data_IF_979790600231
#
_entry.id   IF_979790600231
#
_cell.length_a   1.000
_cell.length_b   1.000
_cell.length_c   1.000
_cell.angle_alpha   90.00
_cell.angle_beta   90.00
_cell.angle_gamma   90.00
#
_symmetry.space_group_name_H-M   'P 1'
#
loop_
_entity.id
_entity.type
_entity.pdbx_description
1 polymer ?
#
# COMPACT_ATOMS: atom_id res chain seq x y z
N UNK A 1 -17.97 -5.60 -14.37
CA UNK A 1 -18.54 -5.39 -12.77
C UNK A 1 -16.95 -4.94 -12.39
N UNK A 2 -16.95 -3.97 -11.47
CA UNK A 2 -15.53 -3.41 -10.97
C UNK A 2 -15.80 -3.09 -9.48
N UNK A 3 -14.82 -4.42 -9.16
CA UNK A 3 -15.37 -4.77 -7.69
C UNK A 3 -14.46 -4.00 -7.00
N UNK A 4 -15.45 -3.08 -6.34
CA UNK A 4 -14.66 -1.92 -5.47
C UNK A 4 -14.12 -3.00 -4.07
N UNK A 5 -12.81 -3.51 -4.47
CA UNK A 5 -12.40 -3.96 -3.15
C UNK A 5 -11.88 -3.10 -1.93
N UNK A 6 -12.70 -3.06 -0.97
CA UNK A 6 -12.78 -1.80 0.23
C UNK A 6 -11.24 -1.39 0.60
N UNK A 7 -10.36 -1.21 -0.19
CA UNK A 7 -9.05 -1.12 0.76
C UNK A 7 -8.44 -0.01 -0.51
N UNK A 8 -9.50 0.92 -1.07
CA UNK A 8 -8.58 1.82 -1.74
C UNK A 8 -7.53 2.98 -0.85
N UNK A 9 -6.19 2.99 -1.30
CA UNK A 9 -5.20 4.15 -0.72
C UNK A 9 -5.62 5.32 -1.07
N UNK A 10 -6.04 6.27 -0.83
CA UNK A 10 -5.76 7.79 -1.10
C UNK A 10 -4.95 8.36 -0.58
N UNK A 11 -3.68 8.37 -0.42
CA UNK A 11 -3.29 9.50 0.40
C UNK A 11 -2.77 10.87 -0.34
N UNK A 12 -2.86 11.00 -1.57
CA UNK A 12 -2.68 12.35 -2.55
C UNK A 12 -4.17 13.37 -2.95
N UNK A 13 -5.08 11.85 -2.66
CA UNK A 13 -6.11 12.29 -3.20
C UNK A 13 -6.36 11.50 -4.24
N UNK A 14 -5.42 10.30 -4.95
CA UNK A 14 -5.45 9.84 -6.52
C UNK A 14 -5.57 8.92 -5.91
N UNK A 15 -6.41 8.02 -6.01
CA UNK A 15 -7.44 6.68 -5.63
C UNK A 15 -6.37 5.43 -6.13
N UNK A 16 -5.58 4.77 -5.45
CA UNK A 16 -4.77 3.69 -5.85
C UNK A 16 -5.23 2.30 -5.25
N UNK A 17 -5.85 1.58 -6.19
CA UNK A 17 -6.47 0.27 -6.04
C UNK A 17 -5.31 -0.72 -6.17
N UNK A 18 -5.20 -1.22 -4.54
CA UNK A 18 -4.53 -2.05 -4.40
C UNK A 18 -5.27 -3.62 -4.69
N UNK A 19 -4.87 -4.69 -4.99
CA UNK A 19 -5.53 -5.90 -5.19
C UNK A 19 -4.47 -6.72 -3.99
N UNK A 20 -5.06 -6.54 -2.75
CA UNK A 20 -4.63 -7.37 -1.36
C UNK A 20 -4.22 -8.56 -1.03
N UNK A 21 -5.62 -9.39 -1.76
CA UNK A 21 -6.33 -10.47 -2.26
C UNK A 21 -4.96 -11.43 -2.80
N UNK A 22 -4.90 -11.08 -4.00
CA UNK A 22 -3.34 -11.71 -4.87
C UNK A 22 -2.23 -11.15 -4.09
N UNK A 23 -2.08 -10.34 -3.00
CA UNK A 23 -0.85 -10.14 -2.47
C UNK A 23 -0.47 -11.40 -1.59
N UNK A 24 0.69 -12.12 -2.07
CA UNK A 24 1.11 -13.37 -1.22
C UNK A 24 2.21 -12.73 -0.58
N UNK A 25 2.38 -13.75 1.17
CA UNK A 25 3.65 -13.83 1.70
C UNK A 25 4.71 -13.62 0.92
N UNK A 26 5.91 -12.38 1.14
CA UNK A 26 7.17 -12.47 0.72
C UNK A 26 6.90 -11.61 -0.50
N UNK A 27 5.49 -11.02 -0.85
CA UNK A 27 5.13 -10.40 -1.75
C UNK A 27 5.71 -8.44 -1.21
N UNK A 28 5.79 -8.00 -2.44
CA UNK A 28 6.43 -5.99 -2.25
C UNK A 28 5.82 -5.45 -3.52
N UNK A 29 4.82 -4.46 -2.80
CA UNK A 29 4.01 -3.51 -3.59
C UNK A 29 4.66 -2.01 -3.76
N UNK A 30 5.32 -1.18 -4.95
CA UNK A 30 5.15 -0.03 -4.84
C UNK A 30 4.27 0.97 -4.87
N UNK A 31 4.15 1.80 -4.07
CA UNK A 31 2.71 2.82 -4.39
C UNK A 31 3.56 4.25 -4.51
N UNK A 32 3.62 4.55 -5.69
CA UNK A 32 3.99 5.85 -6.16
C UNK A 32 3.10 7.19 -5.16
N UNK A 33 3.62 7.71 -4.42
CA UNK A 33 2.83 8.83 -3.40
C UNK A 33 3.90 9.81 -2.82
N UNK A 34 3.20 11.41 -2.78
CA UNK A 34 3.74 12.12 -2.35
C UNK A 34 3.86 12.14 -1.24
N UNK A 35 2.61 11.97 -0.56
CA UNK A 35 2.55 12.24 1.19
C UNK A 35 2.60 10.49 1.53
N UNK A 36 3.82 10.26 1.38
CA UNK A 36 4.27 8.50 2.85
C UNK A 36 3.71 8.69 3.86
N UNK A 37 3.54 9.46 4.21
CA UNK A 37 3.14 9.35 6.05
C UNK A 37 1.67 8.95 5.98
N UNK A 38 0.73 9.87 5.25
CA UNK A 38 -0.35 9.21 5.11
C UNK A 38 -0.81 7.56 4.28
N UNK A 39 -0.02 7.86 3.34
CA UNK A 39 0.01 6.31 2.45
C UNK A 39 0.83 5.39 3.42
N UNK A 40 1.34 5.48 4.29
CA UNK A 40 2.00 4.77 5.76
C UNK A 40 0.85 4.22 6.50
N UNK A 41 0.07 5.61 6.83
CA UNK A 41 -0.87 5.06 8.15
C UNK A 41 -2.30 4.40 7.75
N UNK A 42 -2.45 4.62 5.94
CA UNK A 42 -3.27 3.89 5.34
C UNK A 42 -3.10 2.68 5.67
N UNK A 43 -2.08 2.36 5.01
CA UNK A 43 -1.60 1.17 4.95
C UNK A 43 -1.61 0.38 6.33
N UNK A 44 -1.08 1.24 6.70
CA UNK A 44 -0.96 0.34 8.27
C UNK A 44 -2.82 0.10 8.87
N UNK A 45 -3.41 1.08 8.69
CA UNK A 45 -5.16 1.05 8.90
C UNK A 45 -5.48 -0.59 8.49
N UNK A 46 -5.11 -0.58 6.91
CA UNK A 46 -5.37 -1.84 5.73
C UNK A 46 -5.15 -3.30 6.61
N UNK A 47 -3.52 -3.38 6.99
CA UNK A 47 -2.97 -4.41 7.23
C UNK A 47 -3.21 -4.96 8.79
N UNK A 48 -3.80 -3.82 9.64
CA UNK A 48 -3.80 -4.44 10.97
C UNK A 48 -5.31 -4.88 10.78
N UNK A 49 -6.14 -4.38 10.21
CA UNK A 49 -7.33 -4.93 9.87
C UNK A 49 -7.58 -6.72 9.08
N UNK A 50 -6.84 -6.30 8.33
CA UNK A 50 -6.03 -7.93 8.17
C UNK A 50 -5.47 -8.52 9.03
N UNK A 51 -4.66 -8.42 10.28
CA UNK A 51 -4.21 -8.75 11.23
C UNK A 51 -2.58 -9.20 10.26
N UNK A 52 -2.38 -9.09 9.63
CA UNK A 52 -1.02 -9.00 9.05
C UNK A 52 0.05 -8.50 9.17
N UNK A 53 1.17 -9.02 9.00
CA UNK A 53 2.56 -8.05 9.08
C UNK A 53 2.89 -7.59 8.11
N UNK A 54 4.09 -6.38 7.65
CA UNK A 54 3.83 -5.75 7.05
C UNK A 54 5.41 -4.66 7.11
N UNK A 55 6.36 -4.66 6.33
CA UNK A 55 7.50 -4.01 6.34
C UNK A 55 6.88 -2.77 5.37
N UNK A 56 7.18 -1.40 5.66
CA UNK A 56 6.97 -0.25 4.89
C UNK A 56 8.59 0.83 4.57
N UNK A 57 8.94 0.90 3.62
CA UNK A 57 9.64 1.76 3.60
C UNK A 57 9.80 2.77 2.27
N UNK A 58 10.43 3.76 2.68
CA UNK A 58 9.84 4.94 1.67
C UNK A 58 10.96 4.50 0.76
N UNK A 59 10.90 5.27 -0.79
CA UNK A 59 11.62 4.63 -1.59
C UNK A 59 11.20 5.63 -2.82
N UNK A 60 12.36 6.49 -3.70
CA UNK A 60 12.13 7.12 -4.79
C UNK A 60 12.90 6.12 -6.26
N UNK A 61 11.97 6.08 -6.72
CA UNK A 61 11.93 4.80 -8.38
C UNK A 61 11.75 5.65 -9.01
N UNK A 62 12.58 5.67 -10.27
CA UNK A 62 12.83 6.43 -11.45
C UNK A 62 12.30 7.96 -11.28
N UNK A 63 12.54 8.56 -10.15
CA UNK A 63 12.29 10.06 -9.81
C UNK A 63 10.51 10.07 -9.68
N UNK A 64 9.98 8.96 -8.97
CA UNK A 64 8.64 9.17 -8.33
C UNK A 64 9.19 8.49 -6.74
N UNK A 65 8.84 9.90 -5.75
CA UNK A 65 8.50 8.93 -4.79
C UNK A 65 7.56 8.64 -4.10
N UNK A 66 8.03 7.55 -3.47
CA UNK A 66 6.66 6.50 -3.17
C UNK A 66 6.76 5.60 -1.78
N UNK A 67 6.43 4.65 -1.47
CA UNK A 67 6.41 4.37 -0.31
C UNK A 67 6.54 2.82 -1.10
N UNK A 68 7.04 1.88 -0.50
CA UNK A 68 7.45 0.70 -0.65
C UNK A 68 6.99 -0.42 0.44
N UNK A 69 5.94 -1.14 0.20
CA UNK A 69 5.94 -1.88 1.25
C UNK A 69 5.67 -3.41 0.54
N UNK A 70 6.20 -4.01 1.63
CA UNK A 70 6.57 -6.04 1.71
C UNK A 70 5.66 -6.49 2.54
N UNK A 71 4.89 -7.80 2.51
CA UNK A 71 3.80 -8.72 3.03
C UNK A 71 5.48 -9.45 3.99
N UNK A 72 5.01 -9.79 4.96
CA UNK A 72 6.14 -10.68 5.80
C UNK A 72 5.26 -11.99 6.61
N UNK A 73 3.91 -11.55 6.90
CA UNK A 73 3.47 -12.68 7.55
C UNK A 73 1.84 -12.05 7.79
#
# INVERSE_FOLDING_TARGET
MKVLRNYDLSPDGVKIVVDWDTMYVNTSIFVPCINTEEAKKQVKNVFVQRKWQFLTKIWVENGCLGLRVWRTL
#
